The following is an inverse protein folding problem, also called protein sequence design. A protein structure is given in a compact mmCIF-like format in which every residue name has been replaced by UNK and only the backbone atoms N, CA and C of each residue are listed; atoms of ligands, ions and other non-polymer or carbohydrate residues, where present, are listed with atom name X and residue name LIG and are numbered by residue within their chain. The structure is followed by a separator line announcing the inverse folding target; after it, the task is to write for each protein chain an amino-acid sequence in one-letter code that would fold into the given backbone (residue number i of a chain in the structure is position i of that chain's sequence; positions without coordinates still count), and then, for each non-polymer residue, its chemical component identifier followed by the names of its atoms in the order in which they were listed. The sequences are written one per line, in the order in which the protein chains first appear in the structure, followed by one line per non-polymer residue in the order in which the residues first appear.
data_IF_629782895940
#
_entry.id   IF_629782895940
#
_cell.length_a   1.000
_cell.length_b   1.000
_cell.length_c   1.000
_cell.angle_alpha   90.00
_cell.angle_beta   90.00
_cell.angle_gamma   90.00
#
_symmetry.space_group_name_H-M   'P 1'
#
loop_
_entity.id
_entity.type
_entity.pdbx_description
1 polymer ?
#
# COMPACT_ATOMS: atom_id res chain seq x y z
N UNK A 1 16.75 -22.14 25.58
CA UNK A 1 16.41 -22.18 24.25
C UNK A 1 15.62 -20.99 23.64
N UNK A 2 16.23 -19.55 23.57
CA UNK A 2 15.76 -18.15 22.51
C UNK A 2 15.09 -18.12 22.08
N UNK A 3 13.42 -18.11 21.65
CA UNK A 3 12.93 -18.21 20.60
C UNK A 3 13.43 -16.66 19.63
N UNK A 4 14.09 -16.56 19.19
CA UNK A 4 13.86 -15.47 17.93
C UNK A 4 12.58 -15.02 17.48
N UNK A 5 12.24 -14.10 18.23
CA UNK A 5 10.30 -13.68 17.90
C UNK A 5 11.21 -12.58 16.78
N UNK A 6 10.65 -13.09 15.65
CA UNK A 6 10.57 -12.24 14.39
C UNK A 6 10.11 -10.87 14.37
N UNK A 7 10.66 -10.00 13.75
CA UNK A 7 9.71 -8.59 13.73
C UNK A 7 8.48 -8.47 12.93
N UNK A 8 7.57 -7.81 13.65
CA UNK A 8 6.24 -7.76 12.64
C UNK A 8 6.68 -6.52 11.83
N UNK A 9 5.20 -6.80 10.97
CA UNK A 9 5.09 -5.29 10.21
C UNK A 9 4.69 -4.38 10.73
N UNK A 10 4.09 -4.05 11.80
CA UNK A 10 3.88 -3.34 12.65
C UNK A 10 5.19 -2.61 13.62
N UNK A 11 6.36 -3.81 13.94
CA UNK A 11 7.59 -3.24 14.52
C UNK A 11 8.80 -2.59 13.16
N UNK A 12 8.54 -2.75 12.04
CA UNK A 12 9.23 -2.24 11.40
C UNK A 12 8.98 -0.96 10.37
N UNK A 13 7.34 -1.09 10.89
CA UNK A 13 6.75 0.22 10.75
C UNK A 13 7.13 1.44 12.15
N UNK A 14 6.99 1.10 12.54
CA UNK A 14 7.59 2.28 14.19
C UNK A 14 8.82 2.16 13.53
N UNK A 15 9.70 1.37 13.57
CA UNK A 15 11.01 1.53 13.63
C UNK A 15 11.50 2.55 12.18
N UNK A 16 10.94 2.33 11.40
CA UNK A 16 10.78 3.45 10.52
C UNK A 16 10.73 4.85 10.27
N UNK A 17 9.22 4.87 11.18
CA UNK A 17 8.33 6.21 11.37
C UNK A 17 9.51 6.82 12.72
N UNK A 18 10.42 6.04 13.53
CA UNK A 18 11.55 6.81 14.34
C UNK A 18 12.64 7.32 13.57
N UNK A 19 13.10 6.57 13.09
CA UNK A 19 14.23 6.62 12.04
C UNK A 19 13.96 8.18 11.23
N UNK A 20 12.81 8.31 10.35
CA UNK A 20 12.16 9.54 9.63
C UNK A 20 12.04 10.56 10.83
N UNK A 21 11.56 10.46 12.03
CA UNK A 21 11.03 11.35 12.43
C UNK A 21 12.48 11.63 13.95
N UNK A 22 14.00 10.97 13.56
CA UNK A 22 14.92 11.43 14.89
C UNK A 22 15.88 11.59 13.66
N UNK A 23 15.93 12.95 12.88
CA UNK A 23 16.92 13.54 12.06
C UNK A 23 17.94 13.37 12.94
N UNK A 24 19.59 12.77 12.98
CA UNK A 24 20.44 12.55 13.88
C UNK A 24 20.62 13.73 13.97
N UNK A 25 21.06 13.76 15.60
CA UNK A 25 21.53 15.61 16.08
C UNK A 25 22.97 15.45 15.94
N UNK A 26 23.57 14.06 15.50
CA UNK A 26 24.82 14.12 15.60
C UNK A 26 25.45 14.83 14.19
N UNK A 27 24.33 14.56 12.95
CA UNK A 27 25.07 15.41 11.72
C UNK A 27 24.78 16.69 11.50
N UNK A 28 23.66 17.07 12.87
CA UNK A 28 23.32 18.36 13.30
C UNK A 28 24.21 19.56 14.03
N UNK A 29 25.34 19.15 14.69
CA UNK A 29 26.03 19.76 15.73
C UNK A 29 27.62 19.95 15.28
N UNK A 30 28.06 19.20 13.37
CA UNK A 30 29.51 19.77 12.72
C UNK A 30 29.23 20.65 12.26
N UNK A 31 28.03 21.22 11.31
CA UNK A 31 27.70 22.21 10.39
C UNK A 31 27.71 23.55 11.14
N UNK A 32 28.84 24.17 10.71
CA UNK A 32 28.65 25.91 10.53
C UNK A 32 27.89 26.59 10.15
N UNK A 33 27.06 27.49 10.60
CA UNK A 33 25.28 27.95 10.25
C UNK A 33 25.71 28.22 8.78
N UNK A 34 25.48 27.58 7.72
CA UNK A 34 25.43 27.79 6.06
C UNK A 34 24.93 29.38 6.28
N UNK A 35 25.06 30.23 5.09
CA UNK A 35 24.84 31.12 4.87
C UNK A 35 23.15 30.54 4.51
N UNK A 36 22.17 31.73 3.85
CA UNK A 36 20.91 31.60 3.80
C UNK A 36 20.95 30.91 2.25
N UNK A 37 21.60 31.27 2.00
CA UNK A 37 21.72 31.38 -0.21
C UNK A 37 22.71 29.73 -0.24
N UNK A 38 23.52 29.48 0.63
CA UNK A 38 24.19 28.19 0.71
C UNK A 38 22.95 26.73 1.40
N UNK A 39 22.28 27.08 1.96
CA UNK A 39 20.91 26.26 2.73
C UNK A 39 20.12 26.06 1.53
N UNK A 40 19.67 27.05 0.73
CA UNK A 40 18.56 26.97 -0.79
C UNK A 40 19.29 26.11 -1.41
N UNK A 41 20.74 26.76 -2.48
CA UNK A 41 20.99 25.90 -3.12
C UNK A 41 21.28 24.24 -2.55
N UNK A 42 21.42 23.69 -1.26
CA UNK A 42 21.73 22.00 -0.88
C UNK A 42 20.11 21.88 -0.65
N UNK A 43 19.05 22.28 -1.15
CA UNK A 43 17.84 22.00 -0.50
C UNK A 43 17.51 22.09 -2.34
N UNK A 44 18.01 22.72 -2.96
CA UNK A 44 17.90 22.69 -4.54
C UNK A 44 18.36 21.50 -5.17
N UNK A 45 19.44 21.25 -4.76
CA UNK A 45 19.83 19.73 -4.55
C UNK A 45 19.41 18.85 -4.52
N UNK A 46 19.33 18.43 -3.45
CA UNK A 46 18.86 17.61 -2.61
C UNK A 46 17.57 17.07 -3.29
N UNK A 47 16.84 18.44 -3.82
CA UNK A 47 15.72 18.26 -4.46
C UNK A 47 15.08 17.14 -5.78
N UNK A 48 16.05 18.08 -6.40
CA UNK A 48 16.68 17.59 -7.72
C UNK A 48 17.61 15.67 -7.86
N UNK A 49 17.58 15.60 -6.40
CA UNK A 49 18.46 14.18 -6.24
C UNK A 49 17.28 13.42 -5.78
N UNK A 50 16.55 13.55 -5.07
CA UNK A 50 15.68 12.68 -4.58
C UNK A 50 14.41 12.77 -5.30
N UNK A 51 14.16 13.18 -6.81
CA UNK A 51 12.54 13.20 -7.38
C UNK A 51 11.70 13.40 -6.85
N UNK A 52 11.24 14.12 -5.15
CA UNK A 52 10.44 14.14 -4.32
C UNK A 52 9.91 15.85 -5.02
N UNK A 53 8.63 15.38 -5.34
CA UNK A 53 7.91 16.67 -5.76
C UNK A 53 8.27 17.67 -4.50
N UNK A 54 8.18 18.87 -5.27
CA UNK A 54 8.28 19.94 -4.11
C UNK A 54 7.79 20.41 -3.09
N UNK A 55 6.58 19.61 -2.61
CA UNK A 55 5.84 19.68 -1.25
C UNK A 55 5.62 18.80 -0.49
N UNK A 56 6.61 17.64 -0.92
CA UNK A 56 6.53 17.22 0.19
C UNK A 56 5.73 15.73 0.33
N UNK A 57 4.22 16.05 -0.20
CA UNK A 57 3.50 14.89 0.11
C UNK A 57 3.79 14.44 -1.18
N UNK A 58 3.38 12.95 -0.38
CA UNK A 58 3.14 11.54 -1.05
C UNK A 58 2.75 11.67 -2.41
N UNK A 59 2.36 11.16 -3.73
CA UNK A 59 1.68 11.41 -4.84
C UNK A 59 0.38 10.46 -3.88
N UNK A 60 -0.82 11.51 -4.47
CA UNK A 60 -2.48 11.65 -3.69
C UNK A 60 -3.06 9.98 -4.50
N UNK A 61 -2.01 9.42 -5.20
CA UNK A 61 -2.61 7.50 -5.33
C UNK A 61 -1.97 6.52 -4.46
N UNK A 62 -1.15 6.76 -3.63
CA UNK A 62 -0.23 5.77 -3.08
C UNK A 62 -1.43 5.93 -1.52
N UNK A 63 -1.70 7.21 -1.45
CA UNK A 63 -2.59 8.02 0.15
C UNK A 63 -3.81 7.13 0.03
N UNK A 64 -4.06 7.01 -1.02
CA UNK A 64 -5.65 6.96 -1.53
C UNK A 64 -5.97 6.15 -2.35
N UNK A 65 -5.25 4.39 -2.61
CA UNK A 65 -5.52 3.35 -3.59
C UNK A 65 -7.16 3.40 -4.21
N UNK A 66 -7.52 3.39 -5.51
CA UNK A 66 -8.69 3.45 -5.93
C UNK A 66 -9.15 2.09 -5.24
N UNK A 67 -10.12 1.92 -4.33
CA UNK A 67 -11.29 0.28 -4.27
C UNK A 67 -12.11 0.41 -5.78
N UNK A 68 -12.11 0.92 -6.86
CA UNK A 68 -12.01 0.40 -7.96
C UNK A 68 -12.11 -1.17 -8.51
N UNK A 69 -10.93 -1.29 -8.38
CA UNK A 69 -9.93 -2.53 -8.69
C UNK A 69 -10.60 -3.93 -7.73
N UNK A 70 -11.03 -3.68 -6.84
CA UNK A 70 -11.45 -4.50 -5.69
C UNK A 70 -13.05 -5.07 -5.93
N UNK A 71 -13.98 -4.13 -6.42
CA UNK A 71 -15.56 -4.18 -6.88
C UNK A 71 -15.49 -4.85 -8.04
N UNK A 72 -14.48 -4.73 -9.00
CA UNK A 72 -14.67 -5.03 -10.47
C UNK A 72 -14.07 -6.82 -9.81
N UNK A 73 -13.44 -7.09 -9.32
CA UNK A 73 -13.30 -8.86 -9.01
C UNK A 73 -14.37 -9.36 -8.54
N UNK A 74 -14.96 -8.62 -7.53
CA UNK A 74 -16.17 -9.13 -6.82
C UNK A 74 -17.12 -9.25 -7.16
N UNK A 75 -17.74 -8.51 -8.19
CA UNK A 75 -18.96 -8.24 -9.05
C UNK A 75 -18.68 -9.67 -9.95
N UNK A 76 -18.12 -9.91 -10.61
CA UNK A 76 -17.21 -11.37 -11.54
C UNK A 76 -17.19 -12.44 -10.42
N UNK A 77 -17.08 -12.29 -9.78
CA UNK A 77 -16.95 -13.42 -8.65
C UNK A 77 -18.46 -13.86 -8.12
N UNK A 78 -19.48 -12.46 -7.97
CA UNK A 78 -20.84 -12.89 -7.80
C UNK A 78 -21.53 -13.40 -8.83
N UNK A 79 -21.05 -12.85 -9.94
CA UNK A 79 -22.03 -12.99 -11.28
C UNK A 79 -21.85 -14.44 -11.35
N UNK A 80 -20.69 -14.98 -11.66
CA UNK A 80 -20.10 -16.63 -11.70
C UNK A 80 -21.08 -17.42 -10.79
N UNK A 81 -21.06 -17.19 -9.52
CA UNK A 81 -21.53 -17.93 -8.32
C UNK A 81 -23.14 -18.33 -8.48
N UNK A 82 -23.91 -16.76 -8.87
CA UNK A 82 -25.11 -16.88 -9.54
C UNK A 82 -25.23 -17.85 -10.82
N UNK A 83 -24.42 -17.30 -11.95
CA UNK A 83 -24.40 -18.23 -12.68
C UNK A 83 -24.69 -19.82 -12.71
N UNK A 84 -23.64 -20.75 -11.94
CA UNK A 84 -23.43 -21.41 -11.81
C UNK A 84 -24.28 -22.05 -10.49
N UNK A 85 -24.82 -21.51 -9.76
CA UNK A 85 -26.17 -21.77 -8.77
C UNK A 85 -27.38 -22.00 -9.58
N UNK A 86 -27.23 -21.74 -10.78
CA UNK A 86 -28.18 -21.52 -11.76
C UNK A 86 -28.70 -22.62 -12.73
N UNK A 87 -27.64 -23.01 -13.33
CA UNK A 87 -27.36 -24.13 -13.77
C UNK A 87 -26.93 -25.09 -12.86
N UNK A 88 -26.30 -25.22 -12.02
CA UNK A 88 -26.72 -26.48 -11.36
C UNK A 88 -27.96 -26.57 -10.77
N UNK A 89 -28.95 -25.50 -10.11
CA UNK A 89 -30.63 -25.79 -9.84
C UNK A 89 -31.02 -26.11 -11.28
N UNK A 90 -30.81 -25.84 -12.07
CA UNK A 90 -32.07 -25.90 -13.82
C UNK A 90 -31.28 -27.55 -14.05
N UNK A 91 -30.30 -28.16 -13.81
CA UNK A 91 -30.01 -29.66 -14.25
C UNK A 91 -30.22 -30.53 -13.30
N UNK A 92 -30.23 -30.23 -11.59
CA UNK A 92 -30.85 -30.91 -10.90
C UNK A 92 -32.53 -31.23 -11.21
N UNK A 93 -32.84 -29.70 -11.35
CA UNK A 93 -34.40 -29.81 -10.95
C UNK A 93 -34.67 -30.66 -12.70
N UNK A 94 -33.95 -30.56 -13.54
CA UNK A 94 -34.29 -31.61 -15.28
C UNK A 94 -33.99 -32.93 -14.81
N UNK A 95 -33.18 -32.91 -13.97
CA UNK A 95 -32.94 -34.69 -13.04
C UNK A 95 -34.08 -35.14 -13.02
N UNK A 96 -34.80 -34.37 -11.54
CA UNK A 96 -35.63 -35.21 -11.09
C UNK A 96 -36.96 -35.27 -11.44
N UNK A 97 -37.46 -34.17 -12.44
CA UNK A 97 -38.58 -33.84 -13.01
C UNK A 97 -38.74 -34.78 -14.59
N UNK A 98 -37.27 -35.20 -14.79
CA UNK A 98 -37.57 -35.90 -16.31
C UNK A 98 -36.74 -37.22 -16.12
N UNK A 99 -35.87 -37.43 -15.45
CA UNK A 99 -35.20 -39.02 -15.33
C UNK A 99 -36.39 -40.13 -14.76
N UNK A 100 -37.43 -39.65 -14.26
CA UNK A 100 -38.49 -40.69 -13.89
C UNK A 100 -39.58 -41.56 -14.96
N UNK A 101 -39.44 -41.12 -16.66
CA UNK A 101 -40.05 -41.52 -17.66
C UNK A 101 -38.70 -42.56 -18.50
#
# INVERSE_FOLDING_TARGET
MSEERRPTAWDKYVEAKRHALSPDEKEAADHEPLSIEQLELAIAEAAAASGLPETGMPPRAVVHPSARKSYSKWFYRLLLALFSGLVGFLLWWGYEHYSTV
#
